data_IF_672990257332
#
_entry.id   IF_672990257332
#
_cell.length_a   1.000
_cell.length_b   1.000
_cell.length_c   1.000
_cell.angle_alpha   90.00
_cell.angle_beta   90.00
_cell.angle_gamma   90.00
#
_symmetry.space_group_name_H-M   'P 1'
#
loop_
_entity.id
_entity.type
_entity.pdbx_description
1 polymer ?
#
# COMPACT_ATOMS: atom_id res chain seq x y z
N UNK A 1 6.88 -11.04 60.40
CA UNK A 1 6.77 -11.75 59.27
C UNK A 1 6.46 -10.53 58.03
N UNK A 2 7.86 -10.06 57.32
CA UNK A 2 7.58 -9.40 56.58
C UNK A 2 7.67 -9.71 55.04
N UNK A 3 6.42 -9.39 54.53
CA UNK A 3 6.20 -9.44 53.16
C UNK A 3 7.07 -9.10 51.87
N UNK A 4 7.65 -9.47 51.54
CA UNK A 4 8.65 -9.21 49.99
C UNK A 4 6.97 -8.30 49.27
N UNK A 5 7.12 -7.66 48.43
CA UNK A 5 6.11 -6.98 47.43
C UNK A 5 6.83 -7.46 45.99
N UNK A 6 6.56 -8.60 45.20
CA UNK A 6 7.40 -8.59 43.95
C UNK A 6 6.64 -7.48 43.21
N UNK A 7 7.31 -6.52 42.89
CA UNK A 7 7.00 -5.80 41.36
C UNK A 7 7.29 -6.27 40.42
N UNK A 8 6.13 -6.92 39.61
CA UNK A 8 6.34 -6.96 38.05
C UNK A 8 6.33 -5.92 37.28
N UNK A 9 7.41 -5.26 36.56
CA UNK A 9 7.82 -4.53 35.64
C UNK A 9 7.07 -4.90 34.63
N UNK A 10 6.14 -4.92 34.02
CA UNK A 10 5.60 -4.59 32.75
C UNK A 10 6.15 -4.52 31.53
N UNK A 11 7.50 -4.72 31.41
CA UNK A 11 8.01 -4.27 29.68
C UNK A 11 7.22 -4.38 28.45
N UNK A 12 6.74 -3.61 28.07
CA UNK A 12 5.59 -3.18 27.26
C UNK A 12 6.62 -3.31 25.96
N UNK A 13 7.07 -3.92 25.47
CA UNK A 13 7.65 -4.38 23.93
C UNK A 13 6.77 -3.02 22.97
N UNK A 14 7.17 -2.21 22.55
CA UNK A 14 6.78 -1.32 21.91
C UNK A 14 7.67 -2.07 20.20
N UNK A 15 6.54 -2.92 19.46
CA UNK A 15 6.73 -3.41 18.54
C UNK A 15 7.15 -1.54 17.03
N UNK A 16 8.18 -1.13 17.40
CA UNK A 16 8.62 0.12 16.36
C UNK A 16 8.61 -0.50 15.08
N UNK A 17 7.46 -0.79 14.41
CA UNK A 17 7.41 -1.05 13.11
C UNK A 17 8.65 -0.45 12.17
N UNK A 18 9.75 -1.11 11.77
CA UNK A 18 11.13 -1.07 11.47
C UNK A 18 10.51 0.07 10.06
N UNK A 19 11.25 0.67 9.49
CA UNK A 19 10.93 1.32 8.36
C UNK A 19 11.62 0.23 7.34
N UNK A 20 10.88 -0.01 6.34
CA UNK A 20 11.32 -1.10 5.61
C UNK A 20 12.40 -0.38 4.44
N UNK A 21 13.92 -1.03 4.32
CA UNK A 21 14.84 -0.67 3.34
C UNK A 21 13.90 -0.28 1.76
N UNK A 22 14.63 0.47 0.69
CA UNK A 22 14.08 0.70 -0.28
C UNK A 22 14.28 -0.55 -1.01
N UNK A 23 15.45 -1.35 -1.09
CA UNK A 23 15.46 -2.74 -1.28
C UNK A 23 14.35 -3.77 -1.27
N UNK A 24 13.73 -3.90 -0.06
CA UNK A 24 12.83 -4.15 0.68
C UNK A 24 11.47 -4.78 -0.50
N UNK A 25 11.34 -3.28 -1.06
CA UNK A 25 9.56 -2.76 -1.68
C UNK A 25 10.17 -2.75 -3.17
N UNK A 26 11.40 -3.23 -3.50
CA UNK A 26 11.81 -2.78 -4.69
C UNK A 26 11.92 -4.98 -5.16
N UNK A 27 11.42 -5.84 -4.14
CA UNK A 27 10.87 -7.18 -4.94
C UNK A 27 9.89 -7.23 -5.34
N UNK A 28 9.91 -8.55 -6.22
CA UNK A 28 8.47 -9.31 -6.91
C UNK A 28 7.74 -9.57 -5.67
N UNK A 29 6.73 -9.05 -6.08
CA UNK A 29 5.35 -9.75 -5.47
C UNK A 29 5.05 -11.42 -5.07
N UNK A 30 4.32 -11.66 -3.54
CA UNK A 30 3.94 -12.82 -3.17
C UNK A 30 2.60 -13.15 -3.28
N UNK A 31 2.37 -14.51 -3.34
CA UNK A 31 1.10 -15.20 -3.19
C UNK A 31 0.46 -14.83 -1.91
N UNK A 32 -0.51 -14.12 -1.71
CA UNK A 32 -0.81 -13.34 -0.39
C UNK A 32 -2.56 -14.51 -0.58
N UNK A 33 -2.65 -15.57 -0.16
CA UNK A 33 -4.25 -15.66 -0.02
C UNK A 33 -4.79 -16.36 -1.35
N UNK A 34 -3.93 -16.42 -2.12
CA UNK A 34 -4.49 -16.46 -3.87
C UNK A 34 -4.41 -14.56 -4.53
N UNK A 35 -3.66 -14.01 -3.26
CA UNK A 35 -4.05 -12.78 -3.90
C UNK A 35 -2.73 -12.37 -5.08
N UNK A 36 -2.39 -12.36 -6.12
CA UNK A 36 -1.08 -12.43 -6.69
C UNK A 36 -0.28 -11.10 -6.65
N UNK A 37 0.72 -10.82 -6.72
CA UNK A 37 1.76 -9.84 -6.56
C UNK A 37 1.66 -8.92 -5.43
N UNK A 38 0.93 -9.88 -4.29
CA UNK A 38 1.11 -9.07 -3.02
C UNK A 38 2.57 -8.32 -2.54
N UNK A 39 2.78 -6.99 -2.03
CA UNK A 39 3.41 -6.16 -1.87
C UNK A 39 3.17 -5.32 -0.33
N UNK A 40 4.39 -5.28 0.25
CA UNK A 40 4.03 -3.79 0.75
C UNK A 40 4.60 -2.86 -0.22
N UNK A 41 3.66 -1.65 0.24
CA UNK A 41 4.38 -0.28 -0.57
C UNK A 41 4.82 0.56 0.77
N UNK A 42 4.25 0.97 1.89
CA UNK A 42 4.22 1.72 3.25
C UNK A 42 3.89 0.75 4.62
N UNK A 43 4.81 0.53 5.12
CA UNK A 43 4.34 -0.46 6.10
C UNK A 43 3.54 -0.13 6.95
N UNK A 44 2.41 -0.73 7.38
CA UNK A 44 1.49 -0.58 8.17
C UNK A 44 0.02 0.43 7.57
N UNK A 45 0.56 1.10 6.36
CA UNK A 45 -0.44 1.74 5.73
C UNK A 45 -0.55 1.78 4.45
N UNK A 46 -0.05 1.50 3.54
CA UNK A 46 -0.27 0.60 1.87
C UNK A 46 0.37 -0.62 1.67
N UNK A 47 -0.59 -1.39 1.13
CA UNK A 47 -0.46 -2.88 0.49
C UNK A 47 -1.33 -2.61 -0.85
N UNK A 48 -0.33 -3.62 -1.58
CA UNK A 48 -0.84 -3.95 -2.89
C UNK A 48 -1.02 -4.85 -3.25
N UNK A 49 -1.50 -5.64 -4.40
CA UNK A 49 -1.90 -6.77 -5.17
C UNK A 49 -2.65 -6.72 -6.51
N UNK A 50 -2.96 -8.62 -7.14
CA UNK A 50 -3.76 -8.43 -8.12
C UNK A 50 -4.85 -9.37 -7.33
N UNK A 51 -5.65 -9.45 -8.15
CA UNK A 51 -7.12 -10.70 -7.52
C UNK A 51 -6.02 -11.90 -7.84
N UNK A 52 -6.80 -12.88 -7.78
CA UNK A 52 -6.73 -14.62 -8.11
C UNK A 52 -6.22 -14.36 -9.73
N UNK A 53 -6.71 -15.69 -9.98
CA UNK A 53 -6.80 -16.16 -11.51
C UNK A 53 -7.45 -15.64 -12.43
N UNK A 54 -8.51 -15.10 -12.25
CA UNK A 54 -9.48 -13.88 -12.85
C UNK A 54 -9.51 -12.80 -12.71
N UNK A 55 -9.86 -12.05 -13.96
CA UNK A 55 -9.99 -10.24 -14.21
C UNK A 55 -11.05 -10.01 -13.76
N UNK A 56 -11.17 -9.92 -11.95
CA UNK A 56 -12.17 -8.98 -11.75
C UNK A 56 -12.26 -8.76 -10.32
N UNK A 57 -12.96 -8.66 -9.44
CA UNK A 57 -12.73 -8.20 -8.13
C UNK A 57 -12.00 -9.24 -7.23
N UNK A 58 -11.70 -9.00 -5.89
CA UNK A 58 -11.17 -9.97 -5.36
C UNK A 58 -12.83 -10.58 -4.34
N UNK A 59 -12.74 -12.58 -4.56
CA UNK A 59 -13.59 -13.01 -3.67
C UNK A 59 -13.78 -12.96 -2.71
N UNK A 60 -15.23 -13.91 -1.82
CA UNK A 60 -15.02 -13.23 -0.67
C UNK A 60 -13.80 -14.28 1.04
N UNK A 61 -13.42 -15.08 0.34
CA UNK A 61 -12.47 -15.68 1.00
C UNK A 61 -10.79 -14.62 0.97
N UNK A 62 -10.99 -13.95 -0.17
CA UNK A 62 -9.84 -12.74 -0.40
C UNK A 62 -10.04 -11.71 0.60
N UNK A 63 -11.12 -11.64 0.96
CA UNK A 63 -11.44 -10.32 1.56
C UNK A 63 -11.49 -10.53 3.28
N UNK A 64 -12.16 -11.81 3.47
CA UNK A 64 -11.59 -12.29 4.99
C UNK A 64 -10.11 -12.49 4.83
N UNK A 65 -9.59 -13.31 4.19
CA UNK A 65 -8.14 -13.23 4.41
C UNK A 65 -7.05 -11.93 4.71
N UNK A 66 -7.59 -10.82 3.88
CA UNK A 66 -7.38 -9.61 3.96
C UNK A 66 -7.84 -8.87 5.49
N UNK A 67 -9.29 -9.03 5.32
CA UNK A 67 -9.74 -8.36 7.00
C UNK A 67 -8.79 -8.48 8.58
N UNK A 68 -8.58 -10.27 8.21
CA UNK A 68 -7.76 -11.28 9.49
C UNK A 68 -6.33 -10.68 9.50
N UNK A 69 -5.79 -10.11 8.30
CA UNK A 69 -4.45 -9.31 8.56
C UNK A 69 -4.61 -7.88 8.68
N UNK A 70 -5.85 -7.58 9.42
CA UNK A 70 -5.86 -6.41 9.70
C UNK A 70 -5.76 -5.22 8.41
N UNK A 71 -6.43 -5.31 6.96
CA UNK A 71 -6.48 -4.56 6.16
C UNK A 71 -8.39 -3.91 7.03
N UNK A 72 -8.10 -2.26 7.08
CA UNK A 72 -9.61 -2.24 7.10
C UNK A 72 -10.42 -1.18 5.83
N UNK A 73 -9.52 -1.10 4.90
CA UNK A 73 -10.29 -0.90 3.25
C UNK A 73 -9.54 -1.29 2.15
N UNK A 74 -9.92 -1.51 1.14
CA UNK A 74 -9.34 -2.32 0.29
C UNK A 74 -10.03 -1.38 -1.15
N UNK A 75 -9.48 -1.25 -2.32
CA UNK A 75 -10.15 -0.79 -3.32
C UNK A 75 -9.69 -1.47 -4.68
N UNK A 76 -10.66 -2.20 -5.56
CA UNK A 76 -10.18 -2.24 -6.61
C UNK A 76 -10.11 -1.10 -7.98
N UNK A 77 -9.56 -1.18 -8.44
CA UNK A 77 -8.98 -0.11 -9.12
C UNK A 77 -9.27 0.01 -10.53
N UNK A 78 -10.62 -1.09 -10.87
CA UNK A 78 -11.14 -1.30 -12.17
C UNK A 78 -12.32 -1.25 -12.00
N UNK A 79 -13.43 -1.36 -12.84
CA UNK A 79 -15.02 -1.48 -12.50
C UNK A 79 -15.67 -2.51 -13.01
N UNK A 80 -14.31 -3.32 -13.88
CA UNK A 80 -15.01 -4.60 -14.82
C UNK A 80 -15.17 -5.99 -13.63
N UNK A 81 -16.53 -6.01 -13.58
CA UNK A 81 -17.19 -7.34 -12.82
C UNK A 81 -17.19 -6.39 -11.31
N UNK A 82 -17.44 -5.63 -11.01
CA UNK A 82 -17.65 -4.12 -9.77
C UNK A 82 -19.12 -4.53 -9.50
N UNK A 83 -19.23 -5.35 -8.88
CA UNK A 83 -21.33 -5.44 -8.54
C UNK A 83 -21.27 -4.04 -7.43
N UNK A 84 -20.65 -3.51 -6.48
CA UNK A 84 -20.77 -2.87 -5.47
C UNK A 84 -19.84 -2.80 -4.26
N UNK A 85 -20.05 -1.82 -3.30
CA UNK A 85 -19.14 -2.11 -2.21
C UNK A 85 -19.82 -2.77 -1.32
N UNK A 86 -18.89 -3.46 -0.81
CA UNK A 86 -19.00 -4.64 0.23
C UNK A 86 -18.58 -3.94 1.81
N UNK A 87 -18.69 -4.68 3.19
CA UNK A 87 -17.90 -4.79 4.23
C UNK A 87 -18.14 -6.33 4.54
N UNK A 88 -16.65 -6.56 4.64
CA UNK A 88 -15.87 -8.25 5.77
C UNK A 88 -16.08 -7.68 6.90
N UNK A 89 -16.72 -8.86 8.07
CA UNK A 89 -16.41 -8.72 9.57
C UNK A 89 -15.40 -9.77 9.63
N UNK A 90 -14.39 -9.71 10.25
CA UNK A 90 -13.70 -10.72 10.93
C UNK A 90 -13.00 -9.90 12.11
N UNK A 91 -12.44 -11.04 12.78
CA UNK A 91 -12.24 -11.06 14.09
C UNK A 91 -11.31 -9.69 14.62
N UNK A 92 -10.36 -9.05 13.37
CA UNK A 92 -9.77 -7.91 13.86
C UNK A 92 -10.05 -6.27 13.35
N UNK A 93 -11.48 -6.53 13.46
CA UNK A 93 -12.62 -5.71 13.15
C UNK A 93 -13.46 -5.69 11.55
N UNK A 94 -13.50 -4.72 10.82
CA UNK A 94 -14.09 -4.78 9.76
C UNK A 94 -12.95 -4.13 8.12
N UNK A 95 -13.19 -4.47 7.31
CA UNK A 95 -12.69 -4.51 5.70
C UNK A 95 -13.76 -3.76 5.23
N UNK A 96 -13.86 -2.17 4.68
CA UNK A 96 -14.64 -1.92 3.30
C UNK A 96 -14.25 -2.00 2.10
N UNK A 97 -14.80 -3.04 1.54
CA UNK A 97 -14.10 -3.00 -0.36
C UNK A 97 -14.97 -2.54 -1.03
N UNK A 98 -14.00 -1.15 -1.67
CA UNK A 98 -15.12 -0.50 -3.08
C UNK A 98 -14.60 -0.60 -4.43
N UNK A 99 -14.60 0.79 -5.44
CA UNK A 99 -13.90 1.06 -6.48
C UNK A 99 -13.42 2.04 -6.12
N UNK A 100 -12.38 2.46 -6.88
CA UNK A 100 -11.86 3.51 -7.27
C UNK A 100 -11.17 3.15 -8.53
N UNK A 101 -10.66 4.73 -9.21
CA UNK A 101 -10.35 4.74 -10.25
C UNK A 101 -8.52 5.19 -10.21
N UNK A 102 -7.57 3.98 -10.64
CA UNK A 102 -6.55 4.68 -10.94
C UNK A 102 -5.46 5.82 -11.01
N UNK A 103 -6.24 6.47 -11.84
CA UNK A 103 -6.24 7.86 -12.21
C UNK A 103 -6.51 8.95 -12.20
N UNK A 104 -6.79 9.83 -12.19
CA UNK A 104 -7.56 11.72 -12.26
C UNK A 104 -7.91 11.36 -10.73
N UNK A 105 -9.44 11.67 -10.54
CA UNK A 105 -9.79 11.84 -9.24
C UNK A 105 -9.64 10.53 -7.98
N UNK A 106 -10.20 9.35 -9.02
CA UNK A 106 -9.64 7.73 -7.90
C UNK A 106 -8.43 7.61 -7.63
N UNK A 107 -7.63 7.91 -8.13
CA UNK A 107 -6.29 8.21 -7.13
C UNK A 107 -5.83 9.24 -6.26
N UNK A 108 -6.47 10.74 -6.81
CA UNK A 108 -6.65 11.64 -5.53
C UNK A 108 -7.52 11.06 -4.13
N UNK A 109 -8.47 10.23 -4.27
CA UNK A 109 -9.51 9.91 -3.43
C UNK A 109 -8.60 9.12 -2.78
N UNK A 110 -7.71 7.93 -3.24
CA UNK A 110 -6.98 7.21 -2.54
C UNK A 110 -5.54 7.84 -2.20
N UNK A 111 -5.22 8.47 -2.62
CA UNK A 111 -3.93 9.23 -1.62
C UNK A 111 -4.49 9.65 -0.58
N UNK A 112 -5.97 10.56 -0.83
CA UNK A 112 -6.74 11.21 0.66
C UNK A 112 -6.68 10.00 1.81
N UNK A 113 -7.59 8.79 1.45
CA UNK A 113 -7.69 7.91 2.38
C UNK A 113 -6.46 7.30 3.21
N UNK A 114 -5.13 7.38 2.05
CA UNK A 114 -4.22 7.26 2.83
C UNK A 114 -3.57 7.81 3.88
N UNK A 115 -3.74 9.20 3.54
CA UNK A 115 -3.30 10.59 4.79
C UNK A 115 -3.38 10.46 5.44
N UNK A 116 -4.77 10.20 5.88
CA UNK A 116 -6.18 10.11 6.39
C UNK A 116 -5.89 9.17 7.49
N UNK A 117 -5.92 7.89 6.87
CA UNK A 117 -5.12 6.76 7.94
C UNK A 117 -3.72 6.89 8.20
N UNK A 118 -2.61 7.42 8.13
CA UNK A 118 -1.67 8.36 8.78
C UNK A 118 -1.88 8.90 9.66
N UNK A 119 -3.21 10.24 9.69
CA UNK A 119 -3.13 10.98 10.38
C UNK A 119 -4.26 10.80 11.26
N UNK A 120 -4.62 9.38 11.28
CA UNK A 120 -6.04 8.67 12.43
C UNK A 120 -5.12 7.88 13.10
N UNK A 121 -3.96 7.48 12.54
CA UNK A 121 -3.36 5.83 13.38
C UNK A 121 -4.10 4.83 12.88
N UNK A 122 -4.93 4.75 11.70
CA UNK A 122 -6.34 4.12 11.09
C UNK A 122 -5.66 2.84 10.80
N UNK A 123 -6.61 1.44 10.12
CA UNK A 123 -6.41 0.56 9.93
C UNK A 123 -5.52 0.62 8.53
N UNK A 124 -4.61 -0.09 7.76
CA UNK A 124 -4.28 -0.06 6.37
C UNK A 124 -4.90 0.06 5.28
N UNK A 125 -4.67 0.63 4.40
CA UNK A 125 -5.19 0.67 2.59
C UNK A 125 -4.60 -0.50 1.86
N UNK A 126 -5.72 -1.32 1.23
CA UNK A 126 -5.15 -2.22 0.26
C UNK A 126 -5.36 -1.37 -1.08
N UNK A 127 -4.63 -1.87 -2.11
CA UNK A 127 -5.36 -1.52 -3.39
C UNK A 127 -4.76 -2.86 -4.34
N UNK A 128 -5.48 -2.98 -5.31
CA UNK A 128 -5.77 -3.90 -6.37
C UNK A 128 -6.21 -3.75 -7.78
N UNK A 129 -5.63 -4.37 -8.66
CA UNK A 129 -5.81 -4.83 -10.11
C UNK A 129 -5.71 -6.27 -10.29
N UNK A 130 -6.19 -6.87 -11.80
CA UNK A 130 -6.17 -7.63 -12.38
C UNK A 130 -4.64 -8.86 -11.89
N UNK A 131 -3.80 -7.96 -12.07
CA UNK A 131 -2.59 -8.47 -11.78
C UNK A 131 -1.49 -7.93 -10.82
N UNK A 132 -1.98 -6.88 -9.77
CA UNK A 132 -1.34 -6.58 -9.25
C UNK A 132 -0.28 -5.35 -9.41
N UNK A 133 -0.16 -5.70 -10.90
CA UNK A 133 0.68 -4.55 -11.88
C UNK A 133 0.83 -3.37 -12.16
N UNK A 134 0.08 -3.11 -12.89
CA UNK A 134 0.02 -1.83 -13.83
C UNK A 134 -0.51 -0.62 -13.27
N UNK A 135 -1.86 -0.76 -12.64
CA UNK A 135 -3.23 0.28 -12.32
C UNK A 135 -2.15 0.29 -10.54
N UNK A 136 -2.46 -0.98 -9.77
CA UNK A 136 -1.82 -0.99 -8.59
C UNK A 136 -0.19 0.23 -8.40
N UNK A 137 0.85 -0.69 -9.54
CA UNK A 137 2.02 0.06 -9.34
C UNK A 137 1.82 1.35 -10.01
N UNK A 138 1.18 1.73 -10.38
CA UNK A 138 0.80 3.17 -10.71
C UNK A 138 0.72 3.92 -9.77
N UNK A 139 -0.45 3.51 -8.44
CA UNK A 139 -1.04 4.50 -7.71
C UNK A 139 -0.14 4.19 -6.66
N UNK A 140 0.55 3.25 -6.31
CA UNK A 140 1.76 2.89 -5.40
C UNK A 140 3.11 3.30 -5.96
N UNK A 141 3.12 3.85 -7.09
CA UNK A 141 4.72 4.92 -7.31
C UNK A 141 4.25 6.13 -6.99
N UNK A 142 3.00 7.02 -7.10
CA UNK A 142 2.69 7.57 -7.15
C UNK A 142 2.16 8.89 -5.55
N UNK A 143 1.92 7.25 -5.00
CA UNK A 143 1.92 7.18 -3.34
C UNK A 143 3.26 6.93 -2.78
N UNK A 144 4.44 6.64 -3.47
CA UNK A 144 5.23 6.82 -3.21
C UNK A 144 6.39 8.37 -3.40
N UNK A 145 5.90 8.87 -4.40
CA UNK A 145 5.86 10.36 -4.58
C UNK A 145 5.61 11.59 -3.93
N UNK A 146 3.95 11.15 -3.29
CA UNK A 146 3.06 11.90 -2.55
C UNK A 146 4.12 12.11 -1.27
N UNK A 147 4.03 10.84 -0.36
CA UNK A 147 4.37 10.64 0.87
C UNK A 147 5.70 10.70 0.91
N UNK A 148 6.82 9.85 0.34
CA UNK A 148 7.94 9.58 0.68
C UNK A 148 9.41 10.43 -0.15
N UNK A 149 8.93 11.27 -0.58
CA UNK A 149 10.04 12.01 -1.21
C UNK A 149 10.47 11.26 -2.56
N UNK A 150 9.72 10.31 -3.50
CA UNK A 150 10.51 10.09 -4.57
C UNK A 150 10.34 10.31 -5.35
N UNK A 151 11.25 10.76 -6.41
CA UNK A 151 11.38 11.26 -7.70
C UNK A 151 10.78 10.44 -8.61
N UNK A 152 10.31 11.56 -9.69
CA UNK A 152 9.73 10.34 -10.96
C UNK A 152 10.24 9.58 -11.84
N UNK A 153 11.32 9.70 -11.53
CA UNK A 153 12.39 8.40 -11.67
C UNK A 153 12.51 7.17 -10.88
N UNK A 154 12.41 7.33 -9.68
CA UNK A 154 12.66 6.44 -8.76
C UNK A 154 11.44 5.71 -8.71
N UNK A 155 10.24 6.67 -8.82
CA UNK A 155 8.78 6.15 -8.90
C UNK A 155 8.67 5.09 -10.10
N UNK A 156 8.95 5.48 -11.04
CA UNK A 156 8.91 4.52 -12.55
C UNK A 156 9.78 3.43 -12.25
N UNK A 157 11.38 3.33 -11.45
CA UNK A 157 11.59 2.73 -11.28
C UNK A 157 11.12 1.49 -10.41
N UNK A 158 10.77 1.80 -9.56
CA UNK A 158 9.44 1.28 -8.53
C UNK A 158 8.53 0.46 -8.91
N UNK A 159 7.93 1.33 -10.35
CA UNK A 159 6.79 0.36 -11.57
C UNK A 159 7.05 -0.46 -11.74
N UNK A 160 8.45 -0.55 -12.30
CA UNK A 160 9.13 -1.82 -13.38
C UNK A 160 9.26 -2.71 -12.74
N UNK A 161 9.39 -2.64 -11.51
CA UNK A 161 9.98 -4.34 -10.22
C UNK A 161 8.76 -5.54 -10.98
N UNK A 162 9.13 -6.65 -11.55
CA UNK A 162 8.65 -7.50 -11.52
C UNK A 162 7.99 -7.57 -13.01
N UNK A 163 7.93 -6.11 -13.90
CA UNK A 163 7.63 -6.36 -15.26
C UNK A 163 8.34 -6.59 -16.15
N UNK A 164 7.70 -7.79 -17.24
CA UNK A 164 8.40 -7.56 -18.21
C UNK A 164 8.69 -6.47 -19.18
N UNK A 165 9.55 -6.61 -19.99
CA UNK A 165 9.86 -5.15 -20.92
C UNK A 165 8.56 -4.68 -21.84
N UNK A 166 8.00 -6.10 -21.93
CA UNK A 166 6.93 -5.78 -23.43
C UNK A 166 5.28 -5.46 -22.37
N UNK A 167 5.63 -5.38 -21.26
CA UNK A 167 4.70 -5.21 -20.64
C UNK A 167 4.44 -3.48 -19.90
N UNK A 168 5.74 -3.32 -20.12
CA UNK A 168 5.68 -1.64 -19.51
C UNK A 168 5.55 -0.44 -20.38
N UNK A 169 4.17 -0.18 -20.30
CA UNK A 169 3.31 0.44 -21.12
C UNK A 169 3.87 2.16 -21.23
N UNK A 170 4.19 2.69 -21.99
CA UNK A 170 4.65 4.52 -22.26
C UNK A 170 3.51 5.06 -21.48
N UNK A 171 1.98 4.76 -21.74
CA UNK A 171 1.08 5.21 -21.11
C UNK A 171 1.14 5.19 -19.53
N UNK A 172 1.62 4.88 -19.30
CA UNK A 172 1.73 4.23 -17.59
C UNK A 172 2.78 5.04 -17.03
N UNK A 173 3.70 5.00 -17.78
CA UNK A 173 5.35 5.76 -17.76
C UNK A 173 4.86 7.24 -17.48
N UNK A 174 4.61 7.77 -18.32
CA UNK A 174 4.05 9.01 -18.37
C UNK A 174 3.25 9.84 -17.55
N UNK A 175 2.24 8.68 -17.16
CA UNK A 175 1.19 8.80 -16.20
C UNK A 175 1.82 9.24 -14.38
N UNK A 176 3.20 8.37 -14.31
CA UNK A 176 3.50 8.44 -13.09
C UNK A 176 4.33 9.80 -13.35
N UNK A 177 5.37 9.95 -14.48
CA UNK A 177 6.13 11.33 -14.83
C UNK A 177 5.53 12.58 -14.36
N UNK A 178 4.27 12.46 -15.07
CA UNK A 178 3.21 14.24 -14.77
C UNK A 178 2.52 13.68 -13.46
N UNK A 179 2.64 13.22 -12.72
CA UNK A 179 1.98 13.09 -11.32
C UNK A 179 3.47 14.53 -10.55
N UNK A 180 2.46 15.46 -9.97
CA UNK A 180 2.66 16.34 -8.91
C UNK A 180 2.37 16.28 -7.67
N UNK A 181 2.60 16.04 -6.57
CA UNK A 181 2.47 15.55 -5.08
C UNK A 181 1.70 16.92 -4.83
N UNK A 182 0.78 16.52 -3.74
CA UNK A 182 -0.26 17.54 -3.46
C UNK A 182 0.15 18.09 -2.40
N UNK A 183 0.61 19.64 -1.78
CA UNK A 183 1.14 19.63 -0.46
C UNK A 183 0.35 20.37 0.48
N UNK A 184 -1.40 19.93 0.11
CA UNK A 184 -2.24 19.81 0.96
C UNK A 184 -1.80 17.97 2.08
N UNK A 185 -1.46 18.00 1.09
CA UNK A 185 -1.16 15.84 1.79
C UNK A 185 0.07 16.05 2.25
N UNK A 186 1.16 16.96 2.84
CA UNK A 186 1.97 16.88 3.11
C UNK A 186 2.59 16.00 4.57
N UNK A 187 3.58 15.00 4.58
CA UNK A 187 3.78 14.73 5.68
C UNK A 187 4.57 15.25 6.49
N UNK A 188 4.34 15.23 7.83
CA UNK A 188 5.74 15.77 8.49
C UNK A 188 7.12 14.75 8.64
N UNK A 189 8.28 15.25 9.19
CA UNK A 189 9.04 14.19 9.03
C UNK A 189 9.47 12.91 9.63
N UNK A 190 8.77 13.05 10.93
CA UNK A 190 8.55 11.99 11.49
C UNK A 190 7.51 11.14 11.38
N UNK A 191 6.58 11.35 10.55
CA UNK A 191 5.78 10.64 9.23
C UNK A 191 6.31 9.38 8.72
N UNK A 192 7.07 10.96 7.66
CA UNK A 192 7.87 10.05 6.74
C UNK A 192 8.68 8.97 6.90
N UNK A 193 9.18 9.27 8.42
CA UNK A 193 10.72 8.46 8.78
C UNK A 193 9.42 7.13 9.50
N UNK A 194 8.43 7.48 9.55
CA UNK A 194 7.88 5.88 10.09
C UNK A 194 6.65 5.32 9.33
N UNK A 195 6.82 5.87 8.12
CA UNK A 195 6.25 5.01 7.37
C UNK A 195 6.38 5.02 5.82
N UNK A 196 7.45 5.69 5.67
CA UNK A 196 8.08 5.52 4.35
C UNK A 196 9.51 4.81 4.11
N UNK A 197 9.49 3.92 3.18
CA UNK A 197 10.75 3.16 3.07
C UNK A 197 11.78 3.96 2.94
N UNK A 198 12.91 3.49 3.70
CA UNK A 198 13.84 4.10 3.80
C UNK A 198 15.27 4.47 2.16
N UNK A 199 15.18 5.49 2.31
CA UNK A 199 16.03 5.76 0.76
C UNK A 199 17.25 5.46 0.46
N UNK A 200 18.22 4.93 0.04
CA UNK A 200 19.21 4.73 -0.13
C UNK A 200 19.92 5.09 -1.07
N UNK A 201 20.95 5.79 -0.67
CA UNK A 201 21.53 7.09 -1.22
C UNK A 201 22.36 6.49 -3.18
N UNK A 202 22.29 4.82 -2.93
CA UNK A 202 22.49 4.62 -4.41
C UNK A 202 21.55 4.45 -5.17
N UNK A 203 20.52 5.50 -5.19
CA UNK A 203 19.55 5.40 -6.08
C UNK A 203 19.82 6.60 -7.15
N UNK A 204 20.35 7.47 -6.73
CA UNK A 204 21.03 8.84 -7.37
C UNK A 204 21.74 9.29 -8.50
N UNK A 205 22.44 7.74 -8.88
CA UNK A 205 23.23 7.59 -10.19
C UNK A 205 22.39 7.07 -11.12
N UNK A 206 22.79 8.34 -12.46
CA UNK A 206 22.38 8.13 -14.01
C UNK A 206 22.66 7.22 -14.51
#
# INVERSE_FOLDING_TARGET
MRGLGILVVATGFMIIGTARSQDEIMQPGVSFHGIRDYRVVMPGVLYRGGANNGRGPLNQSQLDALCEAGMGTAYYLYSTGFHGPSVTHCSKGSLNYGYEGWEGNGRTVIHQQIYDKIKSKGDPVFIHCWNGIHATGAVAATALMQFCGFSATQAVSYWKVGIAPKLQYPSVIQNIQSFRPNPKLELTPEEQATYCPTLTASAERP
#
